data_IF_290525491359
#
_entry.id   IF_290525491359
#
_cell.length_a   1.000
_cell.length_b   1.000
_cell.length_c   1.000
_cell.angle_alpha   90.00
_cell.angle_beta   90.00
_cell.angle_gamma   90.00
#
_symmetry.space_group_name_H-M   'P 1'
#
loop_
_entity.id
_entity.type
_entity.pdbx_description
1 polymer ?
#
# COMPACT_ATOMS: atom_id res chain seq x y z
N UNK A 1 -33.20 -27.89 12.24
CA UNK A 1 -31.71 -27.85 11.58
C UNK A 1 -31.32 -26.51 12.71
N UNK A 2 -30.19 -26.90 13.44
CA UNK A 2 -29.99 -25.35 14.14
C UNK A 2 -28.99 -24.60 13.25
N UNK A 3 -29.08 -23.25 13.15
CA UNK A 3 -28.15 -22.06 12.19
C UNK A 3 -27.04 -22.72 12.41
N UNK A 4 -25.80 -22.80 11.28
CA UNK A 4 -24.98 -23.13 11.44
C UNK A 4 -24.27 -21.67 11.40
N UNK A 5 -23.25 -21.59 12.61
CA UNK A 5 -23.07 -20.25 13.09
C UNK A 5 -22.01 -20.33 12.52
N UNK A 6 -21.88 -19.20 10.78
CA UNK A 6 -21.29 -18.83 10.24
C UNK A 6 -19.76 -17.94 11.03
N UNK A 7 -19.39 -18.05 12.08
CA UNK A 7 -18.05 -17.60 13.12
C UNK A 7 -17.17 -18.51 12.33
N UNK A 8 -15.88 -17.07 11.95
CA UNK A 8 -14.91 -17.61 11.16
C UNK A 8 -14.02 -18.37 12.03
N UNK A 9 -13.30 -19.34 12.09
CA UNK A 9 -12.18 -20.26 13.11
C UNK A 9 -11.15 -19.19 13.42
N UNK A 10 -10.74 -19.55 14.41
CA UNK A 10 -9.66 -18.70 14.87
C UNK A 10 -8.45 -18.49 14.37
N UNK A 11 -8.02 -19.43 14.18
CA UNK A 11 -6.52 -19.53 13.01
C UNK A 11 -6.99 -19.06 11.56
N UNK A 12 -8.20 -19.24 11.10
CA UNK A 12 -8.47 -17.92 9.64
C UNK A 12 -8.82 -16.57 9.87
N UNK A 13 -9.17 -16.25 11.19
CA UNK A 13 -9.45 -15.09 11.35
C UNK A 13 -7.90 -14.14 11.57
N UNK A 14 -6.54 -15.07 12.31
CA UNK A 14 -5.46 -14.55 12.51
C UNK A 14 -4.95 -13.92 11.27
N UNK A 15 -5.32 -15.34 10.17
CA UNK A 15 -4.73 -15.13 8.73
C UNK A 15 -4.81 -14.11 7.86
N UNK A 16 -6.60 -13.99 8.25
CA UNK A 16 -6.97 -12.88 7.67
C UNK A 16 -6.94 -11.15 7.88
N UNK A 17 -6.72 -11.24 9.62
CA UNK A 17 -5.91 -9.84 9.84
C UNK A 17 -4.48 -9.46 9.69
N UNK A 18 -3.86 -10.64 9.34
CA UNK A 18 -2.70 -10.41 8.80
C UNK A 18 -2.86 -9.73 7.21
N UNK A 19 -3.61 -10.47 6.54
CA UNK A 19 -3.93 -9.82 5.09
C UNK A 19 -3.82 -8.55 4.90
N UNK A 20 -5.71 -8.40 5.71
CA UNK A 20 -6.15 -7.40 5.78
C UNK A 20 -5.06 -6.27 6.20
N UNK A 21 -4.25 -6.27 7.29
CA UNK A 21 -3.64 -5.63 7.47
C UNK A 21 -2.75 -5.02 6.38
N UNK A 22 -2.22 -5.69 5.66
CA UNK A 22 -0.88 -5.60 4.35
C UNK A 22 -1.71 -5.07 3.41
N UNK A 23 -2.78 -5.08 2.85
CA UNK A 23 -3.49 -4.20 2.34
C UNK A 23 -3.82 -3.04 2.64
N UNK A 24 -4.23 -2.95 4.09
CA UNK A 24 -4.48 -1.29 4.40
C UNK A 24 -3.33 -0.67 4.69
N UNK A 25 -1.55 -1.26 4.58
CA UNK A 25 -0.49 -0.60 4.86
C UNK A 25 -0.60 -0.36 3.39
N UNK A 26 -0.31 -1.14 1.92
CA UNK A 26 -0.05 -1.50 1.19
C UNK A 26 -0.87 0.20 0.33
N UNK A 27 -2.73 0.18 0.75
CA UNK A 27 -3.24 1.09 0.07
C UNK A 27 -3.20 2.87 0.84
N UNK A 28 -2.93 2.43 1.91
CA UNK A 28 -2.20 3.92 2.92
C UNK A 28 -0.81 4.32 2.33
N UNK A 29 -0.05 3.25 1.66
CA UNK A 29 1.30 3.87 1.36
C UNK A 29 1.01 4.65 -0.67
N UNK A 30 0.76 3.54 -0.80
CA UNK A 30 0.15 4.18 -2.04
C UNK A 30 -0.50 5.05 -2.21
N UNK A 31 -1.92 5.84 -1.83
CA UNK A 31 -2.22 7.15 -1.84
C UNK A 31 -1.39 7.62 -1.13
N UNK A 32 -0.81 7.64 -0.27
CA UNK A 32 0.18 8.75 -0.13
C UNK A 32 1.22 9.29 -0.90
N UNK A 33 2.07 8.19 -1.30
CA UNK A 33 2.35 8.20 -2.24
C UNK A 33 2.24 8.87 -3.84
N UNK A 34 0.97 8.75 -3.96
CA UNK A 34 0.54 9.65 -5.15
C UNK A 34 0.14 11.05 -4.84
N UNK A 35 -0.63 11.32 -3.03
CA UNK A 35 -0.77 12.70 -2.98
C UNK A 35 0.55 13.84 -3.17
N UNK A 36 1.78 12.72 -2.65
CA UNK A 36 3.22 13.33 -2.91
C UNK A 36 4.11 13.59 -3.93
N UNK A 37 3.41 12.61 -5.01
CA UNK A 37 3.59 12.90 -6.49
C UNK A 37 3.15 13.56 -7.45
N UNK A 38 1.97 14.26 -7.04
CA UNK A 38 0.89 14.97 -7.75
C UNK A 38 1.82 16.10 -7.94
N UNK A 39 1.11 16.96 -9.22
CA UNK A 39 1.61 17.99 -10.18
C UNK A 39 0.72 19.00 -9.81
N UNK A 40 -0.26 19.10 -9.45
CA UNK A 40 -1.45 19.99 -9.15
C UNK A 40 -0.65 21.23 -8.17
N UNK A 41 0.33 20.90 -7.40
CA UNK A 41 0.67 21.30 -6.14
C UNK A 41 0.86 23.03 -6.77
N UNK A 42 0.80 24.30 -5.83
CA UNK A 42 1.60 25.70 -6.40
C UNK A 42 3.01 25.54 -5.71
N UNK A 43 3.38 26.64 -6.84
CA UNK A 43 5.35 26.60 -6.17
C UNK A 43 5.35 26.46 -4.72
N UNK A 44 4.49 26.93 -3.85
CA UNK A 44 4.76 27.11 -2.49
C UNK A 44 4.50 25.43 -1.81
N UNK A 45 4.19 24.98 -2.38
CA UNK A 45 3.19 23.64 -1.72
C UNK A 45 4.53 22.74 -2.44
N UNK A 46 4.95 23.09 -3.58
CA UNK A 46 5.81 22.18 -4.33
C UNK A 46 7.45 22.26 -3.92
N UNK A 47 7.81 23.20 -2.82
CA UNK A 47 8.74 23.73 -2.53
C UNK A 47 8.80 22.76 -0.58
N UNK A 48 7.87 22.50 -0.36
CA UNK A 48 7.34 21.34 1.11
C UNK A 48 7.61 20.38 0.19
N UNK A 49 7.25 19.98 -0.77
CA UNK A 49 6.85 18.38 -1.50
C UNK A 49 8.35 17.73 -1.70
N UNK A 50 8.95 19.01 -2.22
CA UNK A 50 10.11 19.01 -2.92
C UNK A 50 11.50 18.76 -1.59
N UNK A 51 10.64 19.19 -0.71
CA UNK A 51 12.14 19.11 0.46
C UNK A 51 12.61 17.72 0.68
N UNK A 52 13.40 18.06 1.58
CA UNK A 52 14.33 16.57 1.76
C UNK A 52 13.96 15.69 3.09
N UNK A 53 12.59 16.29 3.63
CA UNK A 53 12.00 15.42 4.17
C UNK A 53 10.94 14.47 3.47
N UNK A 54 10.03 14.81 3.06
CA UNK A 54 9.10 14.80 1.62
C UNK A 54 9.83 13.79 0.97
N UNK A 55 11.52 13.79 0.49
CA UNK A 55 12.05 13.02 -0.29
C UNK A 55 12.81 11.68 0.54
N UNK A 56 12.74 11.76 1.32
CA UNK A 56 12.90 10.42 2.26
C UNK A 56 11.57 10.00 2.55
N UNK A 57 10.25 10.58 2.79
CA UNK A 57 9.18 10.21 2.82
C UNK A 57 8.72 9.29 1.82
N UNK A 58 8.54 9.63 0.40
CA UNK A 58 8.70 9.33 -0.43
C UNK A 58 9.01 7.66 -0.68
N UNK A 59 10.31 7.43 -0.59
CA UNK A 59 11.48 6.44 -0.48
C UNK A 59 10.76 5.02 0.66
N UNK A 60 10.23 5.43 1.89
CA UNK A 60 9.82 4.96 2.77
C UNK A 60 8.53 4.84 2.49
N UNK A 61 7.47 5.73 1.84
CA UNK A 61 6.50 4.96 1.57
C UNK A 61 6.22 3.77 0.11
N UNK A 62 7.02 4.17 -0.92
CA UNK A 62 7.39 3.07 -2.18
C UNK A 62 8.36 1.75 -1.37
N UNK A 63 9.14 1.95 -0.62
CA UNK A 63 9.57 0.78 0.25
C UNK A 63 8.10 -0.44 1.22
N UNK A 64 6.75 0.78 1.65
CA UNK A 64 6.14 -0.01 2.57
C UNK A 64 4.88 -0.72 1.44
N UNK A 65 4.85 0.36 0.28
CA UNK A 65 4.24 -0.43 -0.88
C UNK A 65 4.88 -1.54 -1.42
N UNK A 66 6.21 -1.68 -1.86
CA UNK A 66 7.31 -2.48 -2.56
C UNK A 66 6.44 -4.04 -1.42
N UNK A 67 7.17 -3.81 -0.12
CA UNK A 67 7.12 -4.88 0.48
C UNK A 67 5.78 -5.57 1.21
N UNK A 68 4.23 -4.98 1.06
CA UNK A 68 3.34 -5.19 1.62
C UNK A 68 3.09 -6.26 0.10
N UNK A 69 2.87 -5.01 -0.85
CA UNK A 69 2.69 -5.27 -2.16
C UNK A 69 3.03 -6.82 -2.22
N UNK A 70 4.49 -7.21 -2.41
CA UNK A 70 5.18 -7.97 -2.75
C UNK A 70 4.29 -9.47 -1.40
N UNK A 71 4.31 -9.28 -0.34
CA UNK A 71 4.11 -10.35 0.77
C UNK A 71 2.32 -11.36 0.29
N UNK A 72 1.53 -10.34 -0.21
CA UNK A 72 0.12 -11.02 -0.71
C UNK A 72 0.18 -11.75 -1.53
N UNK A 73 1.41 -11.50 -2.67
CA UNK A 73 1.96 -12.94 -3.64
C UNK A 73 2.89 -14.06 -3.25
N UNK A 74 3.11 -14.09 -2.11
CA UNK A 74 4.49 -15.02 -1.40
C UNK A 74 3.60 -16.54 -1.19
N UNK A 75 3.37 -17.15 -1.72
CA UNK A 75 3.64 -19.10 -1.60
C UNK A 75 4.26 -19.79 -0.84
N UNK A 76 5.49 -18.77 -0.40
CA UNK A 76 6.57 -19.42 0.57
C UNK A 76 7.26 -20.56 -0.41
N UNK A 77 8.39 -20.83 0.47
CA UNK A 77 9.26 -22.24 0.12
C UNK A 77 9.25 -23.38 1.34
N UNK A 78 7.92 -24.32 1.50
CA UNK A 78 8.19 -25.64 2.04
C UNK A 78 7.53 -25.30 3.51
N UNK A 79 8.12 -24.08 3.90
CA UNK A 79 7.75 -23.43 5.44
C UNK A 79 6.15 -22.98 5.46
N UNK A 80 5.33 -23.60 6.60
CA UNK A 80 4.06 -22.65 6.26
C UNK A 80 3.73 -21.31 6.84
N UNK A 81 4.89 -21.44 8.32
CA UNK A 81 5.16 -19.86 8.86
C UNK A 81 5.33 -19.20 8.28
N UNK A 82 6.09 -19.14 6.93
CA UNK A 82 7.08 -18.05 6.79
C UNK A 82 5.89 -17.13 5.75
N UNK A 83 5.29 -16.17 5.73
CA UNK A 83 4.11 -15.57 4.69
C UNK A 83 2.97 -15.69 4.93
N UNK A 84 2.51 -15.27 6.41
CA UNK A 84 1.24 -15.04 7.23
C UNK A 84 0.67 -14.37 5.99
N UNK A 85 0.73 -13.24 5.98
CA UNK A 85 -0.36 -12.14 4.77
C UNK A 85 -0.29 -12.51 3.71
N UNK A 86 -0.25 -13.54 3.13
CA UNK A 86 -0.20 -14.77 1.63
C UNK A 86 -1.97 -14.83 1.65
N UNK A 87 -2.18 -13.82 -0.08
CA UNK A 87 -3.69 -13.94 -0.36
C UNK A 87 -3.95 -16.03 -0.72
N UNK A 88 -2.46 -16.03 -1.28
CA UNK A 88 -2.91 -17.31 -2.14
C UNK A 88 -2.83 -18.34 -0.77
N UNK A 89 -1.89 -17.83 0.02
CA UNK A 89 -2.34 -18.82 1.32
C UNK A 89 -3.59 -18.92 1.96
N UNK A 90 -4.42 -17.97 1.89
CA UNK A 90 -5.90 -17.34 2.25
C UNK A 90 -6.56 -18.47 1.85
N UNK A 91 -6.57 -18.44 0.09
CA UNK A 91 -7.60 -18.87 -0.97
C UNK A 91 -7.26 -20.59 0.03
N UNK A 92 -5.76 -20.69 0.10
CA UNK A 92 -5.56 -22.24 0.26
C UNK A 92 -6.30 -22.89 1.62
N UNK A 93 -6.61 -22.15 2.53
CA UNK A 93 -7.10 -22.31 4.02
C UNK A 93 -8.27 -22.77 4.36
N UNK A 94 -9.06 -21.09 3.36
CA UNK A 94 -10.62 -21.78 3.20
C UNK A 94 -10.51 -22.71 2.47
N UNK A 95 -10.38 -23.03 1.35
CA UNK A 95 -10.60 -24.13 0.64
C UNK A 95 -10.54 -25.44 1.63
N UNK A 96 -9.69 -25.67 2.20
CA UNK A 96 -9.07 -26.58 3.38
C UNK A 96 -10.48 -26.87 4.50
N UNK A 97 -10.76 -25.54 5.12
CA UNK A 97 -11.95 -25.60 6.26
C UNK A 97 -13.30 -25.36 5.57
N UNK A 98 -13.62 -25.27 3.95
CA UNK A 98 -14.84 -25.38 3.43
C UNK A 98 -14.66 -25.64 1.81
N UNK A 99 -15.06 -26.88 1.34
CA UNK A 99 -15.30 -27.47 -0.18
C UNK A 99 -16.44 -26.49 -0.95
N UNK A 100 -17.26 -26.16 -0.15
CA UNK A 100 -18.06 -25.31 -1.05
C UNK A 100 -17.27 -23.94 -2.14
N UNK A 101 -16.47 -23.80 -1.09
CA UNK A 101 -15.53 -22.48 -1.62
C UNK A 101 -15.08 -22.87 -2.76
N UNK A 102 -14.91 -23.98 -3.78
CA UNK A 102 -13.57 -24.43 -4.89
C UNK A 102 -14.07 -23.56 -5.93
N UNK A 103 -15.26 -23.52 -6.38
CA UNK A 103 -15.51 -22.30 -7.31
C UNK A 103 -14.63 -21.46 -7.29
N UNK A 104 -15.30 -20.05 -5.85
CA UNK A 104 -14.22 -19.15 -5.63
C UNK A 104 -12.80 -19.12 -5.36
N UNK A 105 -11.97 -20.19 -4.77
CA UNK A 105 -11.21 -20.62 -5.15
C UNK A 105 -10.60 -20.48 -6.14
N UNK A 106 -10.73 -21.17 -7.58
CA UNK A 106 -10.43 -20.99 -9.24
C UNK A 106 -10.00 -19.60 -9.43
N UNK A 107 -11.12 -18.67 -9.18
CA UNK A 107 -11.44 -17.68 -9.46
C UNK A 107 -10.51 -17.12 -8.98
N UNK A 108 -10.14 -17.22 -8.00
CA UNK A 108 -8.99 -16.29 -7.03
C UNK A 108 -7.69 -16.32 -7.73
N UNK A 109 -7.57 -18.00 -7.85
CA UNK A 109 -6.43 -18.56 -8.27
C UNK A 109 -5.78 -17.70 -9.42
N UNK A 110 -7.32 -17.68 -10.21
CA UNK A 110 -6.75 -16.97 -12.10
C UNK A 110 -6.64 -15.45 -11.91
N UNK A 111 -7.19 -15.02 -10.92
CA UNK A 111 -7.48 -13.82 -11.02
C UNK A 111 -5.42 -13.11 -10.17
N UNK A 112 -4.90 -13.88 -9.01
CA UNK A 112 -3.65 -13.35 -7.95
C UNK A 112 -2.90 -13.84 -9.34
N UNK A 113 -3.16 -15.00 -10.64
CA UNK A 113 -2.04 -15.46 -11.24
C UNK A 113 -2.09 -14.47 -12.47
N UNK A 114 -3.25 -13.66 -12.94
CA UNK A 114 -3.34 -12.26 -13.48
C UNK A 114 -2.76 -11.35 -13.01
N UNK A 115 -2.78 -11.13 -11.63
CA UNK A 115 -1.63 -10.00 -11.11
C UNK A 115 -0.48 -10.13 -11.50
N UNK A 116 0.10 -11.87 -11.06
CA UNK A 116 1.55 -12.02 -11.09
C UNK A 116 2.20 -11.76 -12.63
N UNK A 117 1.13 -11.76 -13.76
CA UNK A 117 2.02 -11.98 -15.02
C UNK A 117 1.93 -10.52 -15.29
N UNK A 118 1.54 -9.79 -14.88
CA UNK A 118 1.73 -8.24 -15.36
C UNK A 118 2.95 -7.45 -15.36
N UNK A 119 3.20 -6.65 -16.34
CA UNK A 119 4.29 -5.74 -16.30
C UNK A 119 4.65 -5.28 -15.00
N UNK A 120 3.71 -4.55 -14.55
CA UNK A 120 3.42 -4.16 -13.01
C UNK A 120 4.54 -5.03 -12.05
N UNK A 121 3.33 -5.83 -12.10
CA UNK A 121 4.53 -7.15 -10.88
C UNK A 121 5.74 -7.61 -10.88
N UNK A 122 6.07 -7.67 -12.34
CA UNK A 122 7.62 -7.67 -12.42
C UNK A 122 8.39 -6.66 -12.43
N UNK A 123 8.08 -5.56 -12.41
CA UNK A 123 8.64 -4.30 -12.10
C UNK A 123 8.88 -4.26 -10.64
N UNK A 124 7.94 -4.33 -9.73
CA UNK A 124 7.34 -4.19 -8.34
C UNK A 124 8.60 -5.59 -7.72
N UNK A 125 8.73 -6.71 -8.07
CA UNK A 125 9.60 -7.69 -7.86
C UNK A 125 10.88 -7.11 -7.79
N UNK A 126 11.80 -6.59 -9.12
CA UNK A 126 12.87 -6.06 -9.78
C UNK A 126 13.24 -5.27 -8.08
N UNK A 127 12.16 -4.27 -7.70
CA UNK A 127 12.28 -2.94 -6.90
C UNK A 127 12.92 -3.94 -5.28
N UNK A 128 12.01 -4.38 -5.27
CA UNK A 128 12.17 -5.16 -4.01
C UNK A 128 13.99 -6.21 -3.85
N UNK A 129 13.84 -6.63 -4.74
CA UNK A 129 15.35 -7.99 -5.10
C UNK A 129 16.78 -7.09 -5.34
N UNK A 130 16.58 -5.51 -6.24
CA UNK A 130 17.59 -5.20 -6.38
C UNK A 130 17.78 -3.67 -5.68
N UNK A 131 16.67 -2.96 -5.59
CA UNK A 131 16.67 -1.40 -4.65
C UNK A 131 16.98 -1.72 -3.35
N UNK A 132 16.06 -2.23 -3.13
CA UNK A 132 15.61 -2.29 -1.37
C UNK A 132 16.17 -3.47 -0.29
N UNK A 133 16.30 -4.50 -1.24
CA UNK A 133 16.98 -5.99 -0.41
C UNK A 133 18.71 -5.04 0.08
N UNK A 134 19.26 -4.49 -0.83
CA UNK A 134 20.85 -3.96 -0.59
C UNK A 134 21.12 -2.77 -0.79
N UNK A 135 20.55 -1.67 -0.12
CA UNK A 135 20.53 -0.55 -0.20
C UNK A 135 21.38 0.38 0.80
N UNK A 136 21.80 -0.61 2.02
CA UNK A 136 22.53 -0.28 3.27
C UNK A 136 24.45 -0.14 2.73
N UNK A 137 24.87 -1.16 1.64
CA UNK A 137 25.98 -1.46 1.47
C UNK A 137 26.89 -0.87 0.20
N UNK A 138 26.31 0.46 -0.08
CA UNK A 138 26.83 1.49 -1.31
C UNK A 138 26.79 2.54 -1.10
N UNK A 139 27.77 3.47 -1.27
CA UNK A 139 27.52 5.15 -1.73
C UNK A 139 26.64 5.62 -2.85
N UNK A 140 26.41 4.68 -3.72
CA UNK A 140 25.76 4.49 -4.87
C UNK A 140 24.31 4.81 -4.65
N UNK A 141 23.84 4.05 -3.79
CA UNK A 141 22.54 3.51 -3.70
C UNK A 141 21.51 4.76 -2.66
N UNK A 142 22.48 6.13 -2.60
CA UNK A 142 21.61 7.21 -1.91
C UNK A 142 20.00 6.66 -1.67
N UNK A 143 19.26 6.47 -1.50
CA UNK A 143 17.40 6.75 -1.37
C UNK A 143 17.21 7.84 -2.29
N UNK A 144 18.06 8.81 -2.43
CA UNK A 144 17.77 10.30 -2.84
C UNK A 144 17.86 9.96 -4.45
N UNK A 145 18.56 8.99 -4.88
CA UNK A 145 18.63 8.48 -6.19
C UNK A 145 17.37 7.18 -6.96
N UNK A 146 16.83 7.31 -5.60
CA UNK A 146 15.79 6.12 -5.77
C UNK A 146 14.64 7.22 -6.57
N UNK A 147 14.14 6.35 -8.52
CA UNK A 147 13.30 7.08 -8.83
C UNK A 147 11.54 7.08 -8.32
N UNK A 148 11.61 8.14 -8.53
CA UNK A 148 9.58 7.90 -8.15
C UNK A 148 8.43 7.32 -8.59
N UNK A 149 7.68 6.76 -8.46
CA UNK A 149 6.38 5.77 -9.43
C UNK A 149 6.22 6.97 -10.49
N UNK A 150 5.63 6.68 -11.66
CA UNK A 150 5.07 7.40 -12.53
C UNK A 150 3.43 7.00 -12.66
N UNK A 151 2.70 8.55 -12.89
CA UNK A 151 1.52 7.67 -13.22
C UNK A 151 0.61 6.91 -13.55
N UNK A 152 1.50 6.18 -14.66
CA UNK A 152 0.88 4.76 -14.97
C UNK A 152 1.43 3.72 -13.63
N UNK A 153 2.13 3.75 -13.20
CA UNK A 153 2.17 3.10 -11.85
C UNK A 153 1.58 3.14 -10.81
N UNK A 154 1.27 4.30 -10.88
CA UNK A 154 -0.13 4.21 -9.82
C UNK A 154 -1.58 3.64 -10.63
N UNK A 155 -1.46 3.86 -11.95
CA UNK A 155 -2.85 3.36 -12.32
C UNK A 155 -2.80 1.92 -12.21
N UNK A 156 -1.98 1.59 -12.61
CA UNK A 156 -1.55 -0.35 -12.41
C UNK A 156 -1.81 -0.46 -11.16
N UNK A 157 -1.16 -0.01 -9.77
CA UNK A 157 -1.08 -0.03 -8.49
C UNK A 157 -2.92 -0.09 -8.05
N UNK A 158 -3.36 0.61 -8.37
CA UNK A 158 -4.67 1.11 -7.85
C UNK A 158 -5.46 -0.40 -8.74
N UNK A 159 -5.38 -0.46 -9.96
CA UNK A 159 -6.12 -1.65 -10.03
C UNK A 159 -5.87 -2.88 -10.11
N UNK A 160 -4.25 -3.26 -9.52
CA UNK A 160 -4.25 -4.43 -9.06
C UNK A 160 -4.73 -4.28 -7.41
N UNK A 161 -4.82 -3.19 -6.81
CA UNK A 161 -5.39 -3.24 -5.56
C UNK A 161 -6.68 -3.86 -5.36
N UNK A 162 -7.68 -2.66 -6.44
CA UNK A 162 -9.09 -3.33 -6.59
C UNK A 162 -9.24 -5.15 -6.79
N UNK A 163 -8.33 -5.63 -7.68
CA UNK A 163 -8.63 -7.01 -7.50
C UNK A 163 -8.22 -7.90 -6.57
N UNK A 164 -7.27 -6.73 -5.67
CA UNK A 164 -6.76 -7.79 -4.83
C UNK A 164 -8.08 -7.86 -3.22
N UNK A 165 -8.96 -6.54 -3.62
CA UNK A 165 -10.07 -6.71 -2.42
C UNK A 165 -10.79 -7.70 -3.24
N UNK A 166 -11.55 -7.42 -4.59
CA UNK A 166 -12.02 -8.51 -5.08
C UNK A 166 -11.83 -10.24 -4.22
N UNK A 167 -10.69 -10.39 -4.58
CA UNK A 167 -9.88 -12.01 -3.91
C UNK A 167 -10.33 -11.74 -2.12
N UNK A 168 -10.40 -10.65 -1.20
CA UNK A 168 -10.91 -10.66 -0.18
C UNK A 168 -12.17 -10.89 0.39
N UNK A 169 -12.93 -10.04 -0.60
CA UNK A 169 -14.35 -10.26 -0.29
C UNK A 169 -14.72 -11.44 -0.91
N UNK A 170 -14.24 -12.09 -2.06
CA UNK A 170 -14.80 -13.67 -2.07
C UNK A 170 -14.15 -14.34 -0.94
N UNK A 171 -12.37 -14.57 -0.57
CA UNK A 171 -12.29 -15.00 0.78
C UNK A 171 -13.60 -14.74 1.87
N UNK A 172 -13.83 -13.49 2.31
CA UNK A 172 -14.55 -13.63 3.38
C UNK A 172 -16.15 -14.10 2.53
N UNK A 173 -16.78 -13.76 2.12
CA UNK A 173 -18.38 -13.82 1.49
C UNK A 173 -19.06 -15.16 2.69
N UNK A 174 -18.46 -16.00 3.22
CA UNK A 174 -19.00 -17.35 3.37
C UNK A 174 -19.66 -16.99 5.30
N UNK A 175 -18.48 -15.89 5.53
CA UNK A 175 -18.39 -15.41 7.15
C UNK A 175 -18.86 -14.60 7.22
N UNK A 176 -19.49 -13.68 8.74
CA UNK A 176 -20.35 -13.34 9.44
C UNK A 176 -19.30 -12.42 9.61
N UNK A 177 -18.69 -11.83 8.70
CA UNK A 177 -17.71 -10.45 8.95
C UNK A 177 -17.37 -9.51 7.46
N UNK A 178 -17.32 -8.15 7.34
CA UNK A 178 -17.10 -7.41 6.38
C UNK A 178 -15.81 -6.07 6.97
N UNK A 179 -15.11 -6.46 5.77
CA UNK A 179 -13.49 -5.94 6.05
C UNK A 179 -13.82 -4.32 5.07
N UNK A 180 -14.28 -3.21 5.66
CA UNK A 180 -14.17 -2.13 5.19
C UNK A 180 -12.91 -1.74 4.53
N UNK A 181 -12.55 -1.57 3.39
CA UNK A 181 -11.49 -0.80 2.69
C UNK A 181 -11.71 0.04 1.73
N UNK A 182 -11.83 1.41 1.78
CA UNK A 182 -11.82 2.27 0.98
C UNK A 182 -10.69 2.46 0.08
N UNK A 183 -10.95 2.24 -1.39
CA UNK A 183 -9.75 2.37 -2.17
C UNK A 183 -9.78 3.52 -3.67
N UNK A 184 -9.25 4.55 -3.89
CA UNK A 184 -8.63 4.76 -2.50
C UNK A 184 -8.69 5.21 -1.33
N UNK A 185 -7.48 5.06 -0.42
CA UNK A 185 -7.78 5.67 1.08
C UNK A 185 -8.51 7.23 0.90
N UNK A 186 -9.34 7.15 1.36
CA UNK A 186 -9.57 9.06 1.92
C UNK A 186 -8.97 9.74 2.88
N UNK A 187 -7.71 9.19 3.72
CA UNK A 187 -6.94 10.14 4.34
C UNK A 187 -5.88 11.20 3.64
N UNK A 188 -7.02 12.75 3.55
CA UNK A 188 -5.84 13.98 3.78
C UNK A 188 -5.19 14.46 3.85
N UNK A 189 -4.59 13.95 5.35
CA UNK A 189 -3.99 14.67 6.71
C UNK A 189 -2.64 15.35 5.61
N UNK A 190 -2.11 14.16 4.69
CA UNK A 190 -0.61 14.94 4.29
C UNK A 190 -0.78 16.01 3.21
N UNK A 191 -1.82 15.55 2.90
CA UNK A 191 -2.66 16.70 1.64
C UNK A 191 -2.88 18.13 2.53
N UNK A 192 -3.64 18.23 3.50
CA UNK A 192 -3.81 19.25 4.71
C UNK A 192 -2.70 19.85 5.06
N UNK A 193 -1.76 19.57 5.36
CA UNK A 193 -0.47 19.38 6.16
C UNK A 193 0.83 20.56 5.20
N UNK A 194 0.51 20.16 3.93
CA UNK A 194 1.63 20.86 2.64
C UNK A 194 0.36 22.19 2.39
N UNK A 195 -0.67 22.13 2.62
CA UNK A 195 -1.64 23.31 2.38
C UNK A 195 -1.33 24.07 3.23
N UNK A 196 -1.46 23.51 4.49
CA UNK A 196 -1.57 24.78 5.76
C UNK A 196 -0.22 25.24 5.83
N UNK A 197 1.02 23.94 5.97
CA UNK A 197 2.52 25.28 6.04
C UNK A 197 3.04 25.76 4.96
N UNK A 198 2.11 25.71 3.48
CA UNK A 198 2.43 26.18 2.32
C UNK A 198 1.96 27.93 3.49
N UNK A 199 0.57 27.99 3.28
CA UNK A 199 -0.29 29.59 4.20
C UNK A 199 0.90 29.66 5.32
N UNK A 200 1.19 28.83 6.25
CA UNK A 200 1.82 29.31 6.85
C UNK A 200 3.26 29.91 7.19
N UNK A 201 3.98 29.62 6.38
CA UNK A 201 4.97 30.12 5.83
C UNK A 201 4.80 31.74 5.02
N UNK A 202 3.73 31.75 4.45
CA UNK A 202 3.54 32.93 4.22
C UNK A 202 3.35 34.22 5.23
N UNK A 203 2.69 33.58 5.79
CA UNK A 203 1.84 34.51 7.22
C UNK A 203 3.12 34.98 8.09
N UNK A 204 4.47 34.12 8.38
CA UNK A 204 5.48 33.99 9.03
C UNK A 204 6.04 35.29 8.43
N UNK A 205 6.16 34.83 6.79
CA UNK A 205 7.25 35.84 6.74
C UNK A 205 6.89 37.30 6.64
N UNK A 206 5.71 37.68 6.02
CA UNK A 206 5.31 38.65 5.68
C UNK A 206 5.15 39.26 7.30
N UNK A 207 5.17 38.65 8.40
CA UNK A 207 5.05 39.04 10.06
C UNK A 207 6.23 39.75 10.04
N UNK A 208 7.14 38.96 9.82
CA UNK A 208 8.54 38.79 10.12
C UNK A 208 8.83 39.95 9.36
N UNK A 209 8.81 40.58 8.24
CA UNK A 209 9.32 41.19 7.40
C UNK A 209 8.68 42.96 7.37
N UNK A 210 7.21 42.58 8.05
CA UNK A 210 6.68 43.68 8.50
C UNK A 210 7.72 44.35 10.02
N UNK A 211 7.78 43.53 11.08
CA UNK A 211 8.18 43.17 12.01
C UNK A 211 9.94 44.34 12.15
N UNK A 212 10.35 43.46 11.21
CA UNK A 212 11.67 43.85 10.91
C UNK A 212 11.78 45.31 10.42
N UNK A 213 10.66 45.50 9.73
CA UNK A 213 10.79 47.15 9.07
C UNK A 213 9.91 47.83 10.02
N UNK A 214 9.58 47.52 11.41
CA UNK A 214 9.09 48.52 12.13
C UNK A 214 9.97 48.30 13.11
N UNK A 215 11.34 47.80 13.18
CA UNK A 215 12.00 47.83 14.00
C UNK A 215 12.52 46.79 15.18
N UNK A 216 11.40 45.83 15.53
CA UNK A 216 11.91 44.64 16.37
C UNK A 216 13.11 43.41 15.69
#
# INVERSE_FOLDING_TARGET
MSPISNKIPKNLKEKFDHVYCSICLFNSALTELQIISDHDYSEKELSIVNSHTFSLYKVTLQYCLIMEYTKLFERGRSNKEEHVSSLFRLNEAILKDDESFRLKFIENEENLTRLKSTVFFEHIKVLRDKKFAHSDSHEKNSPFNIKGFQTKDFEDAFFHLSIIKEVLINCSSEFDFEYDLQIPNSDNRTENFIRYQAKYKDYYFKDYLKARQEGL
#
